data_IF_308397340273
#
_entry.id   IF_308397340273
#
_cell.length_a   1.000
_cell.length_b   1.000
_cell.length_c   1.000
_cell.angle_alpha   90.00
_cell.angle_beta   90.00
_cell.angle_gamma   90.00
#
_symmetry.space_group_name_H-M   'P 1'
#
loop_
_entity.id
_entity.type
_entity.pdbx_description
1 polymer ?
#
# COMPACT_ATOMS: atom_id res chain seq x y z
N UNK A 1 36.72 -8.77 -8.60
CA UNK A 1 35.12 -8.29 -8.93
C UNK A 1 34.26 -9.52 -8.57
N UNK A 2 33.28 -9.95 -7.71
CA UNK A 2 32.75 -11.01 -7.49
C UNK A 2 31.39 -10.53 -8.27
N UNK A 3 31.71 -10.91 -9.63
CA UNK A 3 30.12 -10.57 -10.40
C UNK A 3 28.83 -11.36 -10.22
N UNK A 4 27.69 -10.61 -9.64
CA UNK A 4 26.42 -11.28 -9.13
C UNK A 4 26.19 -12.13 -10.61
N UNK A 5 25.75 -13.05 -10.49
CA UNK A 5 25.22 -13.84 -11.35
C UNK A 5 23.35 -13.57 -11.29
N UNK A 6 22.93 -12.51 -12.82
CA UNK A 6 21.74 -12.04 -12.60
C UNK A 6 21.02 -12.93 -13.70
N UNK A 7 19.85 -13.86 -13.29
CA UNK A 7 18.94 -14.14 -13.67
C UNK A 7 18.23 -13.35 -14.75
N UNK A 8 17.99 -12.76 -16.08
CA UNK A 8 17.38 -11.96 -16.59
C UNK A 8 15.99 -12.71 -17.43
N UNK A 9 14.63 -12.49 -16.66
CA UNK A 9 13.65 -12.64 -17.28
C UNK A 9 13.09 -11.58 -18.06
N UNK A 10 12.50 -11.89 -19.50
CA UNK A 10 11.80 -10.82 -20.80
C UNK A 10 10.49 -10.88 -20.92
N UNK A 11 9.97 -10.53 -21.67
CA UNK A 11 8.66 -10.26 -22.51
C UNK A 11 7.36 -10.76 -20.91
N UNK A 12 6.12 -11.01 -21.83
CA UNK A 12 4.88 -10.80 -21.36
C UNK A 12 4.81 -12.21 -19.97
N UNK A 13 6.07 -13.01 -20.19
CA UNK A 13 5.95 -13.90 -18.90
C UNK A 13 6.28 -13.31 -17.73
N UNK A 14 7.51 -13.14 -18.06
CA UNK A 14 8.39 -11.75 -17.00
C UNK A 14 7.17 -10.76 -15.90
N UNK A 15 5.97 -9.96 -17.28
CA UNK A 15 5.30 -9.09 -16.69
C UNK A 15 4.53 -9.72 -15.84
N UNK A 16 3.83 -10.78 -16.48
CA UNK A 16 2.75 -11.56 -15.79
C UNK A 16 3.30 -11.99 -14.35
N UNK A 17 4.02 -12.95 -13.97
CA UNK A 17 5.54 -13.06 -12.89
C UNK A 17 5.48 -11.88 -12.25
N UNK A 18 5.82 -10.53 -12.56
CA UNK A 18 5.57 -9.54 -11.62
C UNK A 18 4.28 -9.00 -11.11
N UNK A 19 3.97 -8.95 -11.82
CA UNK A 19 1.97 -8.44 -11.78
C UNK A 19 1.56 -9.48 -10.56
N UNK A 20 1.71 -10.81 -10.84
CA UNK A 20 1.38 -11.91 -9.75
C UNK A 20 1.75 -11.59 -8.29
N UNK A 21 2.92 -11.30 -8.47
CA UNK A 21 3.46 -11.09 -7.02
C UNK A 21 2.56 -9.67 -6.55
N UNK A 22 2.71 -8.64 -7.33
CA UNK A 22 1.87 -7.04 -6.61
C UNK A 22 0.83 -7.81 -6.36
N UNK A 23 -0.29 -8.34 -6.68
CA UNK A 23 -1.55 -9.14 -6.52
C UNK A 23 -1.50 -9.98 -4.95
N UNK A 24 -0.39 -10.81 -5.41
CA UNK A 24 -0.43 -11.45 -3.59
C UNK A 24 -0.40 -10.65 -2.60
N UNK A 25 0.71 -9.77 -2.95
CA UNK A 25 0.78 -8.45 -1.63
C UNK A 25 -0.66 -8.07 -1.43
N UNK A 26 -0.85 -7.41 -2.84
CA UNK A 26 -2.26 -6.35 -2.27
C UNK A 26 -3.20 -7.21 -1.67
N UNK A 27 -3.62 -8.41 -2.45
CA UNK A 27 -4.63 -8.98 -1.53
C UNK A 27 -4.75 -9.13 0.00
N UNK A 28 -3.36 -9.59 0.22
CA UNK A 28 -2.52 -9.57 1.77
C UNK A 28 -3.40 -8.58 2.53
N UNK A 29 -3.04 -7.49 2.50
CA UNK A 29 -2.85 -6.01 2.60
C UNK A 29 -4.24 -5.58 2.65
N UNK A 30 -5.03 -6.14 1.66
CA UNK A 30 -6.34 -5.21 1.26
C UNK A 30 -7.30 -5.77 2.24
N UNK A 31 -7.16 -7.02 2.74
CA UNK A 31 -7.82 -7.79 3.94
C UNK A 31 -7.69 -7.05 5.32
N UNK A 32 -6.61 -6.22 5.42
CA UNK A 32 -6.50 -5.49 6.72
C UNK A 32 -7.73 -4.10 6.64
N UNK A 33 -7.90 -3.87 5.45
CA UNK A 33 -8.54 -2.45 5.16
C UNK A 33 -9.58 -2.59 5.46
N UNK A 34 -10.23 -0.98 6.31
CA UNK A 34 -11.37 -0.25 6.82
C UNK A 34 -12.04 -1.12 8.02
N UNK A 35 -13.30 -0.49 8.32
CA UNK A 35 -14.00 -0.77 9.44
C UNK A 35 -14.20 -2.81 9.50
N UNK A 36 -14.02 -3.06 8.27
CA UNK A 36 -14.43 -4.79 7.64
C UNK A 36 -12.96 -5.24 7.98
N UNK A 37 -12.00 -4.78 7.92
CA UNK A 37 -11.00 -5.40 7.99
C UNK A 37 -10.14 -6.67 8.73
N UNK A 38 -9.99 -7.73 8.51
CA UNK A 38 -9.51 -8.62 8.95
C UNK A 38 -8.03 -8.77 9.67
N UNK A 39 -7.99 -9.51 11.04
CA UNK A 39 -7.02 -10.04 11.19
C UNK A 39 -6.26 -10.98 10.81
N UNK A 40 -4.65 -10.77 10.40
CA UNK A 40 -4.04 -11.82 9.21
C UNK A 40 -3.30 -12.63 10.56
N UNK A 41 -3.05 -13.60 10.54
CA UNK A 41 -1.97 -14.63 11.29
C UNK A 41 -0.88 -14.43 10.23
N UNK A 42 0.57 -14.16 11.05
CA UNK A 42 2.04 -14.31 10.33
C UNK A 42 2.53 -15.15 11.34
N UNK A 43 3.55 -15.77 10.32
CA UNK A 43 4.69 -16.22 11.55
C UNK A 43 6.02 -15.35 11.20
N UNK A 44 6.57 -14.91 12.56
CA UNK A 44 7.69 -13.99 12.93
C UNK A 44 8.71 -14.49 12.15
N UNK A 45 9.99 -14.16 12.47
CA UNK A 45 11.18 -15.03 12.22
C UNK A 45 11.67 -15.79 13.22
N UNK A 46 10.98 -16.44 14.07
CA UNK A 46 11.26 -17.08 14.60
C UNK A 46 10.34 -18.82 14.69
N UNK A 47 9.29 -18.42 14.06
CA UNK A 47 8.73 -19.10 13.45
C UNK A 47 7.34 -19.33 14.53
N UNK A 48 7.26 -17.92 15.49
CA UNK A 48 5.84 -18.11 16.18
C UNK A 48 4.97 -17.48 15.43
N UNK A 49 3.52 -17.60 15.66
CA UNK A 49 2.69 -16.85 15.15
C UNK A 49 2.22 -15.50 15.82
N UNK A 50 2.09 -14.91 15.02
CA UNK A 50 1.35 -13.30 15.14
C UNK A 50 0.40 -12.93 14.65
N UNK A 51 -0.33 -12.38 15.46
CA UNK A 51 -2.00 -11.71 14.91
C UNK A 51 -1.64 -10.05 14.68
N UNK A 52 -2.06 -9.77 13.49
CA UNK A 52 -1.63 -8.56 13.43
C UNK A 52 -3.08 -7.66 12.14
N UNK A 53 -3.58 -6.56 12.65
CA UNK A 53 -4.45 -5.58 11.73
C UNK A 53 -3.58 -5.00 10.82
N UNK A 54 -2.51 -4.61 11.23
CA UNK A 54 -1.51 -3.48 10.49
C UNK A 54 -0.77 -3.88 9.31
N UNK A 55 -1.36 -3.12 8.30
CA UNK A 55 -1.42 -3.42 7.05
C UNK A 55 0.44 -3.56 6.81
N UNK A 56 1.11 -2.86 7.14
CA UNK A 56 2.49 -2.54 7.08
C UNK A 56 3.04 -3.59 7.41
N UNK A 57 2.89 -3.82 8.95
CA UNK A 57 3.42 -5.20 9.15
C UNK A 57 3.12 -6.60 8.02
N UNK A 58 1.83 -6.84 7.43
CA UNK A 58 1.41 -7.77 6.91
C UNK A 58 2.34 -7.51 5.48
N UNK A 59 2.39 -6.09 4.96
CA UNK A 59 2.97 -6.46 3.87
C UNK A 59 4.82 -6.66 3.48
N UNK A 60 5.25 -6.35 5.07
CA UNK A 60 7.10 -6.65 5.48
C UNK A 60 7.08 -7.64 5.42
N UNK A 61 6.07 -8.71 6.26
CA UNK A 61 6.36 -10.24 6.21
C UNK A 61 6.20 -10.98 5.26
N UNK A 62 5.51 -10.34 4.07
CA UNK A 62 5.50 -10.96 2.61
C UNK A 62 6.65 -11.33 2.13
N UNK A 63 7.29 -12.46 1.87
CA UNK A 63 8.12 -13.16 1.00
C UNK A 63 8.02 -13.79 -0.18
N UNK A 64 7.97 -13.91 -1.41
CA UNK A 64 7.48 -14.92 -2.02
C UNK A 64 8.74 -15.47 -2.44
N UNK A 65 8.21 -17.04 -2.89
CA UNK A 65 8.84 -18.04 -3.34
C UNK A 65 9.72 -17.82 -4.58
N UNK A 66 8.86 -17.46 -5.49
CA UNK A 66 9.28 -16.90 -6.75
C UNK A 66 10.19 -15.68 -7.16
N UNK A 67 11.56 -15.77 -7.24
CA UNK A 67 12.12 -14.48 -7.38
C UNK A 67 11.49 -13.26 -8.11
N UNK A 68 10.98 -13.73 -9.42
CA UNK A 68 10.19 -12.41 -10.24
C UNK A 68 9.31 -11.52 -9.33
N UNK A 69 8.01 -13.00 -8.88
CA UNK A 69 6.97 -12.22 -8.45
C UNK A 69 7.19 -11.63 -7.04
N UNK A 70 8.67 -11.88 -6.34
CA UNK A 70 8.81 -11.41 -5.17
C UNK A 70 9.53 -10.02 -5.69
N UNK A 71 10.13 -9.42 -6.40
CA UNK A 71 10.46 -8.42 -6.97
C UNK A 71 9.11 -7.62 -7.27
N UNK A 72 8.07 -8.24 -7.77
CA UNK A 72 6.89 -7.33 -7.95
C UNK A 72 6.62 -7.22 -6.84
N UNK A 73 5.91 -7.58 -5.45
CA UNK A 73 5.83 -7.81 -4.57
C UNK A 73 6.25 -6.37 -3.95
N UNK A 74 7.77 -6.11 -3.80
CA UNK A 74 8.95 -5.34 -3.25
C UNK A 74 8.60 -4.27 -4.03
N UNK A 75 8.37 -3.75 -4.98
CA UNK A 75 7.61 -2.91 -5.63
C UNK A 75 6.75 -1.91 -5.47
N UNK A 76 5.83 -3.18 -4.83
CA UNK A 76 4.53 -2.60 -4.31
C UNK A 76 4.49 -1.94 -2.56
N UNK A 77 5.51 -2.86 -2.25
CA UNK A 77 5.92 -2.44 -0.84
C UNK A 77 6.74 -1.01 -0.64
N UNK A 78 7.72 -0.63 -1.98
CA UNK A 78 8.20 0.92 -1.91
C UNK A 78 7.22 1.59 -1.88
N UNK A 79 6.56 1.76 -2.99
CA UNK A 79 5.18 2.57 -2.69
C UNK A 79 4.26 2.53 -1.97
N UNK A 80 4.27 1.56 -0.97
CA UNK A 80 3.57 1.79 0.68
C UNK A 80 4.31 2.76 1.16
N UNK A 81 5.47 2.30 1.48
CA UNK A 81 6.64 2.86 2.31
C UNK A 81 7.00 4.16 1.95
N UNK A 82 7.04 4.60 0.42
CA UNK A 82 6.75 6.10 0.36
C UNK A 82 5.72 7.00 0.84
N UNK A 83 5.05 6.01 1.23
CA UNK A 83 3.81 7.06 1.72
C UNK A 83 3.67 7.10 2.93
N UNK A 84 3.77 6.20 3.54
CA UNK A 84 4.04 6.14 5.13
C UNK A 84 5.44 7.65 5.53
N UNK A 85 6.48 7.36 4.63
CA UNK A 85 7.61 8.19 5.16
C UNK A 85 7.09 10.12 5.02
N UNK A 86 6.10 9.83 4.00
CA UNK A 86 5.70 11.28 3.43
C UNK A 86 4.55 11.72 4.21
N UNK A 87 3.26 11.02 4.64
CA UNK A 87 2.45 10.99 5.44
C UNK A 87 2.22 10.86 6.75
N UNK A 88 3.33 9.82 6.91
CA UNK A 88 3.25 9.10 8.45
C UNK A 88 2.12 7.99 8.14
N UNK A 89 1.28 7.87 7.47
CA UNK A 89 -0.06 6.99 7.61
C UNK A 89 -0.42 6.51 5.94
N UNK A 90 -1.44 5.74 5.98
CA UNK A 90 -2.21 5.12 4.89
C UNK A 90 -1.47 4.37 3.64
N UNK A 91 -0.31 3.65 4.36
CA UNK A 91 -0.08 2.45 4.06
C UNK A 91 -0.99 1.47 3.18
N UNK A 92 -1.72 1.45 3.91
CA UNK A 92 -2.75 -0.35 2.93
C UNK A 92 -3.47 0.64 2.09
N UNK A 93 -4.30 1.96 2.11
CA UNK A 93 -5.02 2.77 1.15
C UNK A 93 -3.83 2.89 -0.01
N UNK A 94 -2.47 2.89 0.16
CA UNK A 94 -1.79 3.31 -1.00
C UNK A 94 -1.24 1.81 -1.86
N UNK A 95 -0.98 0.87 -0.87
CA UNK A 95 -0.98 -0.33 -1.35
C UNK A 95 -2.39 -0.60 -2.28
N UNK A 96 -3.65 -0.31 -2.29
CA UNK A 96 -5.17 -1.00 -2.72
C UNK A 96 -4.89 0.07 -3.70
N UNK A 97 -4.90 1.34 -4.05
CA UNK A 97 -4.55 2.56 -4.94
C UNK A 97 -3.84 1.97 -5.83
N UNK A 98 -2.15 1.89 -5.76
CA UNK A 98 -1.10 1.36 -6.31
C UNK A 98 -1.76 0.05 -7.26
N UNK A 99 -2.17 -0.59 -6.69
CA UNK A 99 -2.81 -2.08 -7.11
C UNK A 99 -3.52 -1.89 -8.14
N UNK A 100 -4.98 -1.44 -7.71
CA UNK A 100 -5.79 -0.77 -9.13
C UNK A 100 -5.36 -0.38 -10.08
N UNK A 101 -4.80 0.82 -9.91
CA UNK A 101 -4.11 1.19 -10.86
C UNK A 101 -3.11 1.13 -11.89
N UNK A 102 -2.38 -0.18 -11.38
CA UNK A 102 -1.69 -0.73 -11.96
C UNK A 102 -2.45 -2.14 -12.58
N UNK A 103 -3.73 -2.82 -12.30
CA UNK A 103 -4.11 -3.41 -12.74
C UNK A 103 -4.81 -3.24 -14.39
N UNK A 104 -5.89 -1.88 -13.73
CA UNK A 104 -6.44 -0.93 -15.05
C UNK A 104 -5.01 -0.70 -15.89
N UNK A 105 -3.84 -0.07 -15.80
CA UNK A 105 -2.79 -0.22 -16.42
C UNK A 105 -2.16 -1.41 -17.19
N UNK A 106 -2.23 -2.40 -16.70
CA UNK A 106 -1.42 -3.65 -17.35
C UNK A 106 -3.00 -4.03 -18.61
N UNK A 107 -4.44 -3.74 -18.20
CA UNK A 107 -4.99 -4.07 -18.94
C UNK A 107 -5.35 -3.36 -20.14
N UNK A 108 -5.17 -1.94 -20.26
CA UNK A 108 -4.73 -1.04 -20.85
C UNK A 108 -3.30 -1.14 -22.07
N UNK A 109 -2.43 -1.71 -21.57
CA UNK A 109 -1.09 -2.40 -22.25
C UNK A 109 -0.94 -2.42 -23.33
N UNK A 110 -1.93 -3.57 -23.56
CA UNK A 110 -2.47 -4.49 -24.86
C UNK A 110 -2.32 -3.49 -25.78
N UNK A 111 -2.83 -1.91 -25.61
CA UNK A 111 -3.45 -1.45 -26.52
C UNK A 111 -2.70 0.08 -26.54
N UNK A 112 -2.31 0.46 -25.67
CA UNK A 112 -1.49 1.94 -25.60
C UNK A 112 0.15 1.43 -25.00
N UNK A 113 0.89 2.69 -25.15
CA UNK A 113 2.38 2.50 -24.97
C UNK A 113 2.28 2.78 -23.61
N UNK A 114 3.40 2.53 -22.81
CA UNK A 114 3.37 3.08 -21.47
C UNK A 114 3.33 4.32 -21.08
N UNK A 115 4.33 5.45 -22.11
CA UNK A 115 4.14 6.60 -21.76
C UNK A 115 3.18 7.72 -22.37
N UNK A 116 2.04 6.95 -22.75
CA UNK A 116 -0.18 7.63 -23.10
C UNK A 116 -0.07 6.89 -21.78
N UNK A 117 0.01 5.81 -20.90
CA UNK A 117 -0.85 5.32 -19.91
C UNK A 117 -0.17 6.52 -18.86
N UNK A 118 1.11 5.95 -18.85
CA UNK A 118 2.08 7.41 -18.07
C UNK A 118 0.78 8.84 -17.95
N UNK A 119 0.90 9.31 -18.84
CA UNK A 119 0.33 10.69 -19.05
C UNK A 119 -1.21 10.79 -18.61
N UNK A 120 -1.76 9.54 -19.04
CA UNK A 120 -3.15 9.63 -18.53
C UNK A 120 -3.53 9.35 -16.82
N UNK A 121 -2.36 8.66 -16.42
CA UNK A 121 -2.74 8.47 -14.96
C UNK A 121 -2.09 10.03 -14.14
N UNK A 122 -1.06 10.39 -14.69
CA UNK A 122 -0.75 11.89 -14.03
C UNK A 122 -1.80 12.66 -14.36
N UNK A 123 -2.20 13.29 -15.30
CA UNK A 123 -3.95 13.81 -15.68
C UNK A 123 -4.66 13.41 -14.66
N UNK A 124 -5.22 12.07 -14.25
CA UNK A 124 -6.05 11.94 -13.23
C UNK A 124 -5.92 12.06 -12.01
N UNK A 125 -4.56 11.67 -11.69
CA UNK A 125 -4.34 12.24 -10.43
C UNK A 125 -3.97 13.82 -10.29
N UNK A 126 -4.10 14.63 -10.91
CA UNK A 126 -4.04 16.26 -10.74
C UNK A 126 -5.44 16.50 -10.84
N UNK A 127 -6.33 15.88 -11.32
CA UNK A 127 -7.64 15.94 -10.56
C UNK A 127 -8.22 15.67 -9.66
N UNK A 128 -8.04 14.59 -9.30
CA UNK A 128 -8.22 13.34 -7.96
C UNK A 128 -7.55 14.74 -6.87
N UNK A 129 -6.45 15.28 -6.71
CA UNK A 129 -5.87 15.77 -5.73
C UNK A 129 -6.29 17.44 -5.71
N UNK A 130 -6.86 18.12 -7.19
CA UNK A 130 -7.76 19.32 -6.79
C UNK A 130 -9.36 19.36 -6.49
N UNK A 131 -9.77 17.96 -6.56
CA UNK A 131 -10.91 17.60 -5.78
C UNK A 131 -10.78 17.30 -4.15
N UNK A 132 -9.66 16.65 -3.99
CA UNK A 132 -9.66 16.25 -2.49
C UNK A 132 -9.35 18.18 -2.14
N UNK A 133 -8.73 18.56 -1.93
CA UNK A 133 -8.20 19.90 -1.44
C UNK A 133 -9.53 20.91 -1.95
N UNK A 134 -10.67 20.05 -2.58
CA UNK A 134 -12.04 21.27 -2.42
C UNK A 134 -13.06 20.77 -1.21
N UNK A 135 -12.90 19.40 -1.44
CA UNK A 135 -13.06 18.50 -0.16
C UNK A 135 -12.54 18.64 1.25
N UNK A 136 -11.15 18.85 1.31
CA UNK A 136 -10.72 19.50 2.58
C UNK A 136 -10.95 20.29 3.34
N UNK A 137 -11.95 20.04 5.08
CA UNK A 137 -12.01 20.61 5.85
C UNK A 137 -11.05 21.01 7.13
N UNK A 138 -11.34 21.91 7.58
CA UNK A 138 -10.22 22.37 8.98
C UNK A 138 -10.90 21.49 10.00
N UNK A 139 -9.87 21.17 10.74
CA UNK A 139 -10.37 19.97 12.12
C UNK A 139 -10.76 21.18 13.24
N UNK A 140 -11.74 21.14 13.28
CA UNK A 140 -11.97 21.53 14.70
C UNK A 140 -13.08 20.51 15.78
N UNK A 141 -12.87 21.08 16.84
CA UNK A 141 -13.82 20.38 18.32
C UNK A 141 -13.36 18.86 18.28
N UNK A 142 -14.26 18.57 18.49
CA UNK A 142 -14.12 17.26 18.56
C UNK A 142 -13.60 16.44 17.48
N UNK A 143 -13.58 16.98 16.27
CA UNK A 143 -12.42 16.01 15.35
C UNK A 143 -11.25 15.62 15.43
N UNK A 144 -10.42 16.71 16.41
CA UNK A 144 -8.95 15.73 16.79
C UNK A 144 -9.19 14.69 17.11
N UNK A 145 -10.25 14.39 18.02
CA UNK A 145 -10.12 13.41 19.28
C UNK A 145 -10.30 12.04 17.98
N UNK A 146 -10.96 12.16 17.40
CA UNK A 146 -11.81 11.13 16.11
C UNK A 146 -10.49 10.94 15.87
N UNK A 147 -9.80 11.54 14.61
CA UNK A 147 -8.47 11.67 14.12
C UNK A 147 -7.94 10.66 15.05
N UNK A 148 -7.37 11.22 16.19
CA UNK A 148 -6.29 10.27 17.18
C UNK A 148 -6.79 9.32 17.26
N UNK A 149 -8.16 9.30 17.83
CA UNK A 149 -8.25 7.44 18.04
C UNK A 149 -8.51 6.27 17.18
N UNK A 150 -8.59 7.24 15.60
CA UNK A 150 -8.63 5.89 14.73
C UNK A 150 -6.78 5.90 14.44
N UNK A 151 -6.05 6.70 14.47
CA UNK A 151 -4.55 6.66 14.58
C UNK A 151 -3.94 5.59 15.47
N UNK A 152 -4.95 5.34 16.90
CA UNK A 152 -4.53 4.45 17.81
C UNK A 152 -5.48 3.79 17.69
N UNK A 153 -6.03 2.80 16.73
CA UNK A 153 -6.96 1.93 16.87
C UNK A 153 -8.30 1.47 17.28
N UNK A 154 -8.69 2.51 17.13
CA UNK A 154 -10.03 3.06 17.88
C UNK A 154 -10.11 3.07 19.61
N UNK A 155 -8.47 3.51 19.90
CA UNK A 155 -8.65 3.47 21.73
C UNK A 155 -8.74 4.99 21.78
N UNK A 156 -9.83 5.21 22.48
CA UNK A 156 -10.92 6.63 22.46
C UNK A 156 -10.10 7.37 23.81
N UNK A 157 -9.33 6.69 24.63
CA UNK A 157 -8.74 6.93 25.70
C UNK A 157 -7.26 7.59 25.57
N UNK A 158 -6.37 7.00 24.84
CA UNK A 158 -5.05 6.92 24.28
C UNK A 158 -5.52 7.79 23.28
N UNK A 159 -6.29 8.23 22.12
CA UNK A 159 -6.75 9.03 21.50
C UNK A 159 -6.99 10.47 22.04
N UNK A 160 -7.76 10.49 22.95
CA UNK A 160 -7.59 12.20 23.56
C UNK A 160 -6.47 12.32 24.70
N UNK A 161 -5.83 11.46 25.02
CA UNK A 161 -4.28 11.42 25.29
C UNK A 161 -3.45 12.71 24.21
N UNK A 162 -3.62 11.63 23.04
CA UNK A 162 -2.97 12.41 21.81
C UNK A 162 -3.63 13.82 21.76
N UNK A 163 -4.69 14.00 21.48
CA UNK A 163 -5.45 15.07 20.92
C UNK A 163 -5.37 16.31 22.10
N UNK A 164 -5.40 15.86 23.17
CA UNK A 164 -4.52 16.96 23.81
C UNK A 164 -3.61 17.70 23.88
N UNK A 165 -2.40 16.54 23.94
CA UNK A 165 -1.07 17.30 23.10
C UNK A 165 -1.11 18.38 22.14
N UNK A 166 -1.58 18.34 21.41
CA UNK A 166 -1.75 18.98 19.57
C UNK A 166 -3.41 20.26 19.74
N UNK A 167 -3.76 19.98 21.08
CA UNK A 167 -4.66 21.69 21.15
C UNK A 167 -3.68 22.57 22.11
#
# INVERSE_FOLDING_TARGET
MNGIVKNLNFGDDARDQVFKGIEKLANAVSSTLGAGGKCVMLEDGTGKPVITKDGVTVADSIILFDPVENMGSTLLKEAARKTVQEAGDGTTTATVLAHAILKEAYTVSERKNAREIKDGINSAVEKVIKYLEKLAVDVKGDMLDNIASISVNNDNELGSIIADAFR
#
